data_IF_289837861617
#
_entry.id   IF_289837861617
#
_cell.length_a   1.000
_cell.length_b   1.000
_cell.length_c   1.000
_cell.angle_alpha   90.00
_cell.angle_beta   90.00
_cell.angle_gamma   90.00
#
_symmetry.space_group_name_H-M   'P 1'
#
loop_
_entity.id
_entity.type
_entity.pdbx_description
1 polymer ?
#
# COMPACT_ATOMS: atom_id res chain seq x y z
N UNK A 1 6.02 -2.53 -12.39
CA UNK A 1 6.84 -3.43 -13.08
C UNK A 1 8.52 -2.76 -12.31
N UNK A 2 8.80 -3.48 -11.72
CA UNK A 2 10.42 -2.75 -11.19
C UNK A 2 11.12 -2.70 -12.28
N UNK A 3 12.63 -1.93 -12.20
CA UNK A 3 13.23 -1.90 -13.02
C UNK A 3 14.25 -3.04 -13.72
N UNK A 4 14.20 -4.19 -13.08
CA UNK A 4 15.19 -5.41 -13.79
C UNK A 4 14.16 -6.32 -14.52
N UNK A 5 12.81 -5.59 -14.89
CA UNK A 5 11.94 -5.97 -15.82
C UNK A 5 11.16 -7.57 -14.98
N UNK A 6 10.87 -7.14 -13.41
CA UNK A 6 9.80 -8.52 -12.79
C UNK A 6 8.41 -7.31 -12.78
N UNK A 7 7.13 -8.01 -13.07
CA UNK A 7 6.13 -7.58 -12.94
C UNK A 7 5.77 -8.28 -11.70
N UNK A 8 4.97 -7.34 -10.37
CA UNK A 8 4.31 -7.90 -9.22
C UNK A 8 3.27 -7.59 -9.07
N UNK A 9 1.84 -8.90 -8.91
CA UNK A 9 1.22 -8.62 -8.33
C UNK A 9 0.34 -9.15 -7.54
N UNK A 10 -0.42 -8.30 -6.99
CA UNK A 10 -1.57 -8.59 -6.03
C UNK A 10 -2.58 -10.03 -6.26
N UNK A 11 -2.63 -11.09 -5.90
CA UNK A 11 -3.48 -11.35 -5.83
C UNK A 11 -4.56 -11.89 -4.52
N UNK A 12 -5.53 -10.43 -4.71
CA UNK A 12 -6.38 -10.14 -3.74
C UNK A 12 -7.33 -11.41 -3.08
N UNK A 13 -7.93 -12.17 -4.07
CA UNK A 13 -8.94 -13.17 -3.19
C UNK A 13 -7.96 -14.59 -2.93
N UNK A 14 -6.49 -14.66 -3.34
CA UNK A 14 -5.68 -15.46 -2.94
C UNK A 14 -4.94 -15.28 -2.15
N UNK A 15 -5.20 -14.11 -1.30
CA UNK A 15 -3.92 -13.46 -0.14
C UNK A 15 -2.73 -13.72 -0.40
N UNK A 16 -2.32 -13.52 -1.53
CA UNK A 16 -0.72 -13.47 -1.70
C UNK A 16 -0.33 -12.42 -2.86
N UNK A 17 0.70 -12.19 -2.96
CA UNK A 17 1.98 -11.35 -3.68
C UNK A 17 2.49 -12.36 -4.30
N UNK A 18 2.52 -12.31 -6.07
CA UNK A 18 3.48 -12.68 -6.78
C UNK A 18 4.03 -12.06 -7.75
N UNK A 19 4.98 -12.88 -8.15
CA UNK A 19 6.13 -11.69 -9.10
C UNK A 19 6.80 -13.30 -10.94
N UNK A 20 6.72 -12.18 -11.25
CA UNK A 20 7.18 -13.03 -12.91
C UNK A 20 8.14 -11.84 -13.98
N UNK A 21 9.31 -12.60 -13.95
CA UNK A 21 10.43 -12.24 -14.60
C UNK A 21 9.88 -12.04 -16.31
N UNK A 22 9.90 -10.76 -17.26
CA UNK A 22 9.38 -10.41 -18.50
C UNK A 22 10.31 -10.86 -19.29
N UNK A 23 11.61 -11.18 -18.74
CA UNK A 23 13.25 -11.38 -19.71
C UNK A 23 13.12 -12.99 -20.34
N UNK A 24 12.86 -13.57 -18.85
CA UNK A 24 12.89 -15.54 -18.96
C UNK A 24 12.18 -15.80 -20.04
N UNK A 25 12.65 -16.68 -21.00
CA UNK A 25 11.95 -17.80 -21.45
C UNK A 25 10.92 -18.47 -20.84
N UNK A 26 11.02 -18.99 -19.78
CA UNK A 26 10.23 -19.79 -18.47
C UNK A 26 9.82 -18.85 -17.89
N UNK A 27 8.65 -17.86 -18.39
CA UNK A 27 8.05 -17.17 -17.44
C UNK A 27 7.39 -18.03 -16.08
N UNK A 28 7.60 -17.86 -15.36
CA UNK A 28 6.61 -18.83 -14.06
C UNK A 28 6.16 -17.99 -12.88
N UNK A 29 4.88 -17.93 -12.38
CA UNK A 29 4.41 -16.86 -11.38
C UNK A 29 5.31 -17.84 -9.96
N UNK A 30 5.73 -16.65 -9.07
CA UNK A 30 6.41 -17.36 -8.13
C UNK A 30 5.74 -16.79 -6.88
N UNK A 31 5.69 -17.07 -5.65
CA UNK A 31 5.08 -16.47 -4.50
C UNK A 31 6.45 -15.91 -3.86
N UNK A 32 6.01 -14.36 -3.30
CA UNK A 32 6.68 -13.50 -2.95
C UNK A 32 6.17 -12.98 -1.38
N UNK A 33 5.22 -13.24 -0.80
CA UNK A 33 4.21 -12.95 0.64
C UNK A 33 3.21 -13.57 0.13
N UNK A 34 2.50 -13.81 2.04
CA UNK A 34 1.05 -14.22 1.48
C UNK A 34 1.49 -16.14 1.55
N UNK A 35 0.44 -16.82 2.20
CA UNK A 35 0.47 -18.35 2.39
C UNK A 35 -0.89 -18.60 1.23
N UNK A 36 -1.41 -17.70 0.69
CA UNK A 36 -2.37 -18.23 -0.29
C UNK A 36 -3.90 -18.54 0.45
N UNK A 37 -4.12 -18.15 2.09
CA UNK A 37 -5.43 -18.19 2.68
C UNK A 37 -5.38 -16.54 3.62
N UNK A 38 -6.32 -16.06 3.92
CA UNK A 38 -6.31 -15.22 4.69
C UNK A 38 -6.33 -15.38 5.76
N UNK A 39 -5.22 -14.29 6.47
CA UNK A 39 -4.42 -14.49 8.05
C UNK A 39 -4.26 -12.98 8.44
N UNK A 40 -3.65 -13.27 9.57
CA UNK A 40 -3.21 -11.91 10.28
C UNK A 40 -1.53 -11.82 11.31
N UNK A 41 -0.95 -13.26 10.98
CA UNK A 41 0.26 -13.74 11.04
C UNK A 41 1.64 -12.50 10.25
N UNK A 42 2.41 -12.79 10.62
CA UNK A 42 3.52 -12.47 9.86
C UNK A 42 3.59 -12.50 8.32
N UNK A 43 3.51 -13.94 7.96
CA UNK A 43 3.50 -14.70 7.17
C UNK A 43 2.50 -14.76 6.00
N UNK A 44 1.15 -14.06 6.88
CA UNK A 44 0.10 -14.26 5.77
C UNK A 44 -0.68 -12.97 5.83
N UNK A 45 -1.57 -12.96 4.92
CA UNK A 45 -2.27 -11.43 4.06
C UNK A 45 -3.58 -11.56 4.10
N UNK A 46 -4.59 -10.80 4.20
CA UNK A 46 -5.81 -10.85 3.40
C UNK A 46 -6.20 -9.83 3.02
N UNK A 47 -6.72 -9.85 1.61
CA UNK A 47 -7.34 -9.10 0.45
C UNK A 47 -5.98 -8.21 0.17
N UNK A 48 -4.86 -8.57 0.17
CA UNK A 48 -3.65 -7.39 -0.20
C UNK A 48 -4.66 -6.75 -1.44
N UNK A 49 -4.04 -5.06 -1.58
CA UNK A 49 -4.52 -4.59 -2.61
C UNK A 49 -3.31 -4.06 -2.96
N UNK A 50 -2.74 -2.91 -2.84
CA UNK A 50 -1.92 -1.70 -3.22
C UNK A 50 -0.73 -2.19 -2.76
N UNK A 51 0.61 -2.25 -3.34
CA UNK A 51 1.62 -2.89 -3.79
C UNK A 51 2.77 -1.87 -3.82
N UNK A 52 4.00 -1.29 -3.32
CA UNK A 52 5.17 -1.22 -4.09
C UNK A 52 6.30 -1.65 -3.31
N UNK A 53 7.50 -1.71 -4.45
CA UNK A 53 8.55 -2.38 -4.18
C UNK A 53 9.78 -1.35 -4.77
N UNK A 54 10.44 -1.10 -3.68
CA UNK A 54 11.82 -0.03 -3.61
C UNK A 54 12.85 -0.50 -4.40
N UNK A 55 13.94 -0.03 -4.45
CA UNK A 55 15.18 -0.49 -5.35
C UNK A 55 16.12 -1.12 -4.26
N UNK A 56 16.12 -1.26 -3.20
CA UNK A 56 16.32 -3.03 -2.84
C UNK A 56 15.69 -4.28 -2.83
N UNK A 57 14.56 -4.13 -3.32
CA UNK A 57 13.39 -4.88 -3.52
C UNK A 57 12.75 -5.23 -2.27
N UNK A 58 13.07 -4.68 -1.09
CA UNK A 58 11.58 -4.54 -0.47
C UNK A 58 10.51 -4.19 -0.72
N UNK A 59 9.53 -5.46 -0.28
CA UNK A 59 7.93 -5.11 -0.68
C UNK A 59 6.88 -5.05 0.40
N UNK A 60 6.78 -3.26 0.30
CA UNK A 60 5.33 -2.98 0.52
C UNK A 60 4.07 -3.47 0.17
N UNK A 61 3.32 -3.53 1.34
CA UNK A 61 1.69 -4.23 1.36
C UNK A 61 0.96 -4.13 1.63
N UNK A 62 -0.55 -2.83 0.92
CA UNK A 62 -1.71 -2.53 1.70
C UNK A 62 -2.47 -4.58 1.87
N UNK A 63 -1.91 -4.61 2.94
CA UNK A 63 -2.81 -5.58 3.83
C UNK A 63 -4.15 -5.28 4.22
N UNK A 64 -4.92 -5.35 3.25
CA UNK A 64 -6.30 -4.11 3.20
C UNK A 64 -6.80 -4.75 4.30
N UNK A 65 -7.48 -6.43 4.31
CA UNK A 65 -8.41 -6.86 5.27
C UNK A 65 -8.11 -6.77 6.60
N UNK A 66 -6.55 -6.79 6.87
CA UNK A 66 -6.11 -6.68 8.25
C UNK A 66 -5.74 -5.27 8.95
N UNK A 67 -6.00 -4.22 7.91
CA UNK A 67 -6.22 -2.66 8.75
C UNK A 67 -4.50 -2.58 8.46
N UNK A 68 -3.58 -2.68 8.29
CA UNK A 68 -2.13 -2.53 8.04
C UNK A 68 -1.24 -2.75 6.94
N UNK A 69 -0.38 -1.93 7.14
CA UNK A 69 0.99 -2.45 5.91
C UNK A 69 2.13 -3.08 6.75
N UNK A 70 2.21 -4.21 5.53
CA UNK A 70 3.55 -5.07 5.97
C UNK A 70 5.00 -4.55 4.93
N UNK A 71 5.70 -4.58 5.80
CA UNK A 71 7.15 -4.73 4.70
C UNK A 71 7.73 -6.12 4.77
N UNK A 72 8.20 -6.36 3.78
CA UNK A 72 8.50 -7.90 3.24
C UNK A 72 10.27 -7.57 3.06
N UNK A 73 11.50 -7.95 3.49
CA UNK A 73 12.69 -7.55 2.86
C UNK A 73 12.87 -8.51 1.94
N UNK A 74 13.99 -8.55 0.94
CA UNK A 74 14.01 -9.00 -0.18
C UNK A 74 14.38 -10.81 0.01
N UNK A 75 13.60 -11.48 -0.16
CA UNK A 75 13.78 -12.66 0.06
C UNK A 75 12.99 -13.05 1.56
N UNK A 76 12.65 -12.42 2.06
CA UNK A 76 12.17 -13.12 3.67
C UNK A 76 10.61 -13.12 3.39
N UNK A 77 9.80 -14.35 3.67
CA UNK A 77 8.56 -15.26 3.73
C UNK A 77 7.57 -14.17 4.70
N UNK A 78 8.53 -13.75 5.49
CA UNK A 78 7.82 -13.00 7.19
C UNK A 78 7.69 -11.58 6.50
N UNK A 79 6.50 -10.72 7.22
CA UNK A 79 6.65 -9.57 6.99
C UNK A 79 6.87 -8.75 8.41
N UNK A 80 6.92 -7.46 8.54
CA UNK A 80 7.03 -6.32 9.44
C UNK A 80 6.17 -5.56 9.47
N UNK A 81 5.16 -4.95 10.31
CA UNK A 81 3.82 -4.35 10.39
C UNK A 81 4.49 -2.88 10.76
N UNK A 82 4.86 -2.17 9.44
CA UNK A 82 5.56 -1.04 9.54
C UNK A 82 3.98 0.63 9.35
N UNK A 83 3.10 0.15 9.40
CA UNK A 83 1.99 0.96 10.13
C UNK A 83 0.64 -0.37 10.15
N UNK A 84 -0.14 0.83 11.21
CA UNK A 84 -1.65 0.20 11.54
C UNK A 84 -1.71 -0.05 13.18
N UNK A 85 -2.48 -1.07 13.62
CA UNK A 85 -3.54 -0.67 15.03
C UNK A 85 -2.09 -1.09 15.73
N UNK A 86 -1.67 -2.04 15.28
CA UNK A 86 -0.34 -2.99 16.34
C UNK A 86 0.52 -1.73 16.68
N UNK A 87 1.17 -0.90 15.61
CA UNK A 87 1.97 0.02 16.41
C UNK A 87 1.13 1.27 17.40
N UNK A 88 0.04 1.40 17.67
CA UNK A 88 -0.79 2.20 18.45
C UNK A 88 -1.81 2.50 17.84
N UNK A 89 -3.27 3.32 18.90
CA UNK A 89 -3.80 3.68 18.21
C UNK A 89 -3.85 4.57 17.32
N UNK A 90 -2.77 5.67 17.40
CA UNK A 90 -2.79 6.80 16.41
C UNK A 90 -2.55 6.15 15.23
N UNK A 91 -1.99 5.02 15.14
CA UNK A 91 -1.42 4.58 13.11
C UNK A 91 -2.38 3.86 13.21
N UNK A 92 -4.07 3.65 13.88
CA UNK A 92 -4.87 2.81 13.12
C UNK A 92 -5.20 3.33 12.08
N UNK A 93 -4.95 2.17 10.81
CA UNK A 93 -5.67 2.39 9.75
C UNK A 93 -7.13 1.59 9.33
N UNK A 94 -7.73 2.10 8.08
CA UNK A 94 -8.96 1.46 7.89
C UNK A 94 -8.93 1.62 6.60
N UNK A 95 -8.82 -0.16 6.23
CA UNK A 95 -8.48 -0.47 4.15
C UNK A 95 -8.05 0.16 3.66
N UNK A 96 -6.49 0.19 4.35
CA UNK A 96 -5.64 1.20 2.95
C UNK A 96 -5.38 0.22 1.82
N UNK A 97 -5.10 1.09 0.81
CA UNK A 97 -5.65 0.64 -0.49
C UNK A 97 -3.95 1.19 -1.38
N UNK A 98 -3.38 1.76 -1.16
CA UNK A 98 -2.35 1.70 -1.93
C UNK A 98 -1.22 2.53 -0.83
N UNK A 99 0.38 2.66 -1.58
CA UNK A 99 1.37 2.82 -0.73
C UNK A 99 2.38 3.70 -1.93
N UNK A 100 3.22 4.27 -1.49
CA UNK A 100 3.83 5.02 -2.01
C UNK A 100 5.31 5.52 -0.91
N UNK A 101 6.43 5.53 -1.68
CA UNK A 101 7.41 6.06 -1.32
C UNK A 101 8.12 7.38 -1.92
N UNK A 102 8.32 8.52 -0.72
CA UNK A 102 9.44 9.82 -1.58
C UNK A 102 10.72 9.45 -1.69
N UNK A 103 11.32 10.22 -2.10
CA UNK A 103 13.18 9.71 -2.25
C UNK A 103 13.99 9.71 -0.47
N UNK A 104 13.51 10.58 0.50
CA UNK A 104 14.14 9.95 1.75
C UNK A 104 12.63 9.09 2.56
N UNK A 105 12.46 7.83 1.39
CA UNK A 105 11.61 6.86 1.91
C UNK A 105 10.94 6.72 3.04
N UNK A 106 9.99 8.09 3.19
CA UNK A 106 8.59 8.43 4.07
C UNK A 106 7.80 7.51 3.01
N UNK A 107 6.85 6.54 3.77
CA UNK A 107 5.76 5.84 3.36
C UNK A 107 4.53 6.88 3.09
N UNK A 108 4.03 6.11 2.19
CA UNK A 108 2.55 7.48 2.05
C UNK A 108 1.60 6.41 1.84
N UNK A 109 0.34 6.62 2.62
CA UNK A 109 -0.58 5.54 2.73
C UNK A 109 -2.03 5.87 2.64
N UNK A 110 -2.95 5.20 1.47
CA UNK A 110 -4.04 5.88 1.22
C UNK A 110 -4.55 4.81 2.22
N UNK A 111 -5.28 5.96 3.08
CA UNK A 111 -6.03 4.79 4.06
C UNK A 111 -7.93 5.36 3.79
N UNK A 112 -8.23 4.42 2.92
CA UNK A 112 -9.22 4.17 2.07
C UNK A 112 -10.48 4.44 2.90
N UNK A 113 -10.86 3.72 3.73
CA UNK A 113 -11.95 3.78 4.74
C UNK A 113 -11.88 4.93 5.70
N UNK A 114 -10.94 5.54 6.08
CA UNK A 114 -10.48 7.24 6.86
C UNK A 114 -10.75 7.59 5.94
N UNK A 115 -10.76 7.76 4.69
CA UNK A 115 -10.82 9.08 3.73
C UNK A 115 -9.62 9.78 3.73
N UNK A 116 -8.58 9.48 4.07
CA UNK A 116 -7.27 10.41 4.12
C UNK A 116 -6.26 9.86 3.39
N UNK A 117 -5.21 10.51 3.23
CA UNK A 117 -3.60 10.29 3.01
C UNK A 117 -2.62 10.68 4.04
N UNK A 118 -2.02 9.70 4.96
CA UNK A 118 -1.30 9.64 5.64
C UNK A 118 0.42 9.16 5.58
N UNK A 119 1.21 9.84 5.94
CA UNK A 119 2.55 9.68 6.00
C UNK A 119 2.58 9.31 6.83
N UNK A 120 4.28 8.39 7.03
CA UNK A 120 4.73 7.60 7.84
C UNK A 120 5.93 7.87 7.94
N UNK A 121 7.48 8.35 8.39
CA UNK A 121 8.61 9.05 8.61
C UNK A 121 9.11 9.21 9.70
N UNK A 122 10.57 9.31 10.03
CA UNK A 122 11.22 9.39 11.39
C UNK A 122 10.27 10.47 12.10
N UNK A 123 9.81 11.56 11.61
CA UNK A 123 9.23 12.49 12.50
C UNK A 123 7.76 12.05 12.83
N UNK A 124 7.49 10.67 12.89
CA UNK A 124 6.22 9.73 13.31
C UNK A 124 5.33 9.61 12.34
N UNK A 125 4.07 9.87 12.57
CA UNK A 125 2.82 9.71 11.57
C UNK A 125 1.82 10.99 11.83
N UNK A 126 2.06 11.26 10.33
CA UNK A 126 1.14 12.25 10.02
C UNK A 126 -0.40 12.45 9.12
N UNK A 127 -0.80 13.08 9.23
CA UNK A 127 -2.35 13.13 8.89
C UNK A 127 -1.96 14.36 7.26
N UNK A 128 -2.07 13.86 6.22
CA UNK A 128 -1.75 14.94 4.97
C UNK A 128 -3.07 15.59 4.37
N UNK A 129 -3.44 15.03 4.31
CA UNK A 129 -5.26 14.89 3.46
C UNK A 129 -6.40 14.26 4.16
N UNK A 130 -7.55 14.53 3.96
CA UNK A 130 -8.49 14.25 4.54
C UNK A 130 -8.37 13.87 5.89
N UNK A 131 -7.83 15.06 6.71
CA UNK A 131 -7.49 15.06 8.50
C UNK A 131 -8.82 15.85 9.12
N UNK A 132 -9.82 16.24 8.61
CA UNK A 132 -10.65 16.63 8.90
C UNK A 132 -11.99 15.30 9.03
N UNK A 133 -12.72 15.13 9.74
CA UNK A 133 -13.79 13.94 9.65
C UNK A 133 -14.83 14.54 9.17
N UNK A 134 -14.87 15.36 8.01
CA UNK A 134 -15.85 16.18 7.57
C UNK A 134 -16.60 14.82 5.96
N UNK A 135 -17.77 14.79 5.74
CA UNK A 135 -17.89 13.97 5.41
C UNK A 135 -18.25 14.17 4.40
N UNK A 136 -17.41 14.12 2.54
CA UNK A 136 -17.42 14.44 1.34
C UNK A 136 -18.72 15.29 0.82
N UNK A 137 -18.66 16.41 1.21
CA UNK A 137 -19.65 17.83 0.76
C UNK A 137 -18.70 18.71 -0.48
N UNK A 138 -17.64 18.80 -0.39
CA UNK A 138 -16.67 19.70 -1.03
C UNK A 138 -16.09 19.08 -2.22
N UNK A 139 -15.51 19.77 -3.13
CA UNK A 139 -14.57 19.52 -4.60
C UNK A 139 -12.88 19.64 -3.75
N UNK A 140 -13.00 19.63 -2.70
CA UNK A 140 -11.79 19.78 -2.14
C UNK A 140 -11.73 18.66 -1.15
N UNK A 141 -12.46 17.55 -0.99
CA UNK A 141 -12.36 17.13 -0.04
C UNK A 141 -11.51 15.26 -0.45
N UNK A 142 -11.31 14.28 -0.28
CA UNK A 142 -10.94 13.48 -0.39
C UNK A 142 -11.95 12.20 0.17
N UNK A 143 -12.81 11.43 -0.92
CA UNK A 143 -13.68 10.92 -0.51
C UNK A 143 -13.38 9.55 -1.37
N UNK A 144 -13.06 8.44 -0.45
CA UNK A 144 -12.90 6.97 -0.55
C UNK A 144 -11.71 6.96 -2.08
N UNK A 145 -10.73 7.87 -1.57
CA UNK A 145 -9.68 7.51 -2.29
C UNK A 145 -8.90 6.08 -2.68
N UNK A 146 -8.73 5.45 -3.56
CA UNK A 146 -8.26 4.37 -4.11
C UNK A 146 -6.80 4.17 -4.00
N UNK A 147 -5.95 5.11 -4.83
CA UNK A 147 -5.29 5.07 -5.40
C UNK A 147 -4.31 6.61 -5.57
N UNK A 148 -3.52 6.59 -5.22
CA UNK A 148 -2.37 7.40 -5.11
C UNK A 148 -1.23 7.55 -6.13
N UNK A 149 -0.77 8.76 -6.61
CA UNK A 149 0.63 8.54 -7.68
C UNK A 149 2.12 9.73 -7.29
N UNK A 150 3.01 9.26 -7.23
CA UNK A 150 3.85 11.02 -7.21
C UNK A 150 4.13 11.25 -8.73
N UNK A 151 4.29 12.76 -9.19
CA UNK A 151 5.07 13.06 -10.57
C UNK A 151 6.31 13.40 -9.97
N UNK A 152 7.17 13.86 -11.10
CA UNK A 152 8.20 14.02 -10.95
C UNK A 152 8.94 15.34 -10.31
N UNK A 153 7.69 16.13 -10.20
CA UNK A 153 8.06 17.35 -9.32
C UNK A 153 7.22 17.23 -7.61
N UNK A 154 6.97 15.82 -7.68
CA UNK A 154 6.51 15.64 -6.24
C UNK A 154 5.16 16.02 -5.63
N UNK A 155 4.08 16.41 -7.12
CA UNK A 155 2.96 16.45 -6.00
C UNK A 155 2.12 15.05 -6.16
N UNK A 156 1.27 14.99 -5.41
CA UNK A 156 0.45 13.79 -5.21
C UNK A 156 -0.63 13.86 -6.31
N UNK A 157 -0.91 12.78 -7.19
CA UNK A 157 -1.94 12.90 -7.66
C UNK A 157 -3.28 11.75 -7.14
N UNK A 158 -4.35 11.75 -6.57
CA UNK A 158 -5.39 10.88 -5.90
C UNK A 158 -6.43 10.66 -6.88
N UNK A 159 -6.76 9.03 -6.78
CA UNK A 159 -8.25 8.68 -7.82
C UNK A 159 -9.49 9.29 -6.67
N UNK A 160 -10.44 9.02 -7.15
CA UNK A 160 -11.74 9.53 -5.83
C UNK A 160 -12.96 9.18 -6.83
N UNK A 161 -12.86 7.65 -5.53
CA UNK A 161 -13.94 6.64 -6.24
C UNK A 161 -15.93 7.56 -6.45
N UNK A 162 -15.70 8.50 -5.27
CA UNK A 162 -17.48 8.66 -5.35
C UNK A 162 -17.51 10.07 -6.08
N UNK A 163 -16.80 11.06 -6.64
CA UNK A 163 -16.60 12.07 -7.48
C UNK A 163 -15.78 11.94 -9.08
N UNK A 164 -15.42 10.75 -9.58
CA UNK A 164 -15.17 9.90 -10.76
C UNK A 164 -14.42 10.74 -11.58
N UNK A 165 -13.19 11.21 -10.55
CA UNK A 165 -12.38 12.28 -10.83
C UNK A 165 -11.03 12.07 -10.21
N UNK A 166 -9.59 12.25 -11.09
CA UNK A 166 -8.31 12.59 -10.32
C UNK A 166 -7.95 14.04 -9.73
N UNK A 167 -7.30 13.72 -8.69
CA UNK A 167 -7.15 15.35 -7.97
C UNK A 167 -5.71 15.21 -7.42
#
# INVERSE_FOLDING_TARGET
IHVDNTLYCSIRDGHQIVKISLDSSDSTWSNVAGMGCAGSTEDMLDQPFGIYVNDNYNLYVADTGNDRIQLFHHEESKGITVAGRALGARFALDKPTNIMLDADNNLFIVDSGNQRIVRVGANGFRCLIGCSKSWCSKLDEVCQPLTAAFDSYGNIFITNQYMNGIQ
#
